data_IF_093997414425
#
_entry.id   IF_093997414425
#
_cell.length_a   1.000
_cell.length_b   1.000
_cell.length_c   1.000
_cell.angle_alpha   90.00
_cell.angle_beta   90.00
_cell.angle_gamma   90.00
#
_symmetry.space_group_name_H-M   'P 1'
#
loop_
_entity.id
_entity.type
_entity.pdbx_description
1 polymer ?
#
# COMPACT_ATOMS: atom_id res chain seq x y z
N UNK A 1 18.35 -24.87 37.49
CA UNK A 1 18.03 -25.90 36.29
C UNK A 1 16.76 -25.09 35.71
N UNK A 2 16.71 -25.13 34.28
CA UNK A 2 15.09 -23.99 33.97
C UNK A 2 14.59 -24.70 33.50
N UNK A 3 13.11 -24.63 34.34
CA UNK A 3 11.73 -25.70 34.25
C UNK A 3 11.15 -25.24 32.45
N UNK A 4 10.84 -26.09 31.78
CA UNK A 4 10.47 -25.97 30.64
C UNK A 4 9.05 -24.89 30.73
N UNK A 5 8.69 -24.22 31.79
CA UNK A 5 7.47 -22.89 31.50
C UNK A 5 7.96 -21.66 32.06
N UNK A 6 9.81 -21.76 32.50
CA UNK A 6 10.42 -20.60 32.21
C UNK A 6 10.92 -20.42 30.93
N UNK A 7 11.53 -21.17 30.26
CA UNK A 7 11.53 -21.29 29.00
C UNK A 7 10.26 -20.66 28.15
N UNK A 8 9.30 -21.25 28.83
CA UNK A 8 7.81 -20.77 27.58
C UNK A 8 8.03 -18.95 28.36
N UNK A 9 8.05 -18.43 29.27
CA UNK A 9 7.98 -17.36 29.95
C UNK A 9 9.02 -16.65 29.48
N UNK A 10 10.28 -16.69 29.20
CA UNK A 10 11.57 -15.93 27.95
C UNK A 10 10.98 -16.05 27.04
N UNK A 11 10.55 -17.19 26.16
CA UNK A 11 10.32 -17.12 24.59
C UNK A 11 8.87 -15.80 24.55
N UNK A 12 7.89 -15.75 25.49
CA UNK A 12 6.82 -14.96 25.99
C UNK A 12 7.35 -13.22 25.56
N UNK A 13 8.51 -13.23 26.67
CA UNK A 13 8.80 -11.93 27.06
C UNK A 13 9.79 -12.15 25.58
N UNK A 14 10.73 -12.24 25.27
CA UNK A 14 11.32 -12.23 24.00
C UNK A 14 10.46 -11.49 22.88
N UNK A 15 9.50 -12.60 22.64
CA UNK A 15 8.29 -12.40 21.30
C UNK A 15 7.91 -11.12 21.90
N UNK A 16 7.61 -10.31 22.34
CA UNK A 16 6.59 -9.13 23.05
C UNK A 16 7.45 -8.13 22.65
N UNK A 17 8.74 -8.29 22.76
CA UNK A 17 10.07 -7.71 22.97
C UNK A 17 10.20 -7.13 21.30
N UNK A 18 10.56 -8.36 20.37
CA UNK A 18 10.40 -8.46 19.28
C UNK A 18 9.57 -7.43 18.64
N UNK A 19 7.80 -7.88 19.16
CA UNK A 19 6.58 -7.27 18.33
C UNK A 19 6.42 -5.53 18.34
N UNK A 20 7.22 -5.13 19.87
CA UNK A 20 7.57 -3.93 19.73
C UNK A 20 8.34 -3.12 19.70
N UNK A 21 9.59 -3.95 18.74
CA UNK A 21 10.57 -3.24 18.67
C UNK A 21 10.20 -3.19 16.87
N UNK A 22 9.54 -3.80 16.21
CA UNK A 22 9.00 -4.03 15.02
C UNK A 22 7.66 -2.67 14.97
N UNK A 23 7.05 -2.90 15.71
CA UNK A 23 5.91 -2.48 15.52
C UNK A 23 6.13 -0.30 15.13
N UNK A 24 7.27 -0.16 16.05
CA UNK A 24 7.91 1.36 15.79
C UNK A 24 8.57 1.75 14.68
N UNK A 25 8.99 0.54 13.53
CA UNK A 25 10.06 0.89 12.50
C UNK A 25 8.79 1.44 11.73
N UNK A 26 9.01 2.63 10.78
CA UNK A 26 7.78 2.25 9.76
C UNK A 26 7.82 1.95 8.67
N UNK A 27 6.99 0.82 8.57
CA UNK A 27 6.47 -0.04 7.17
C UNK A 27 7.22 -0.09 5.77
N UNK A 28 8.10 -0.54 5.68
CA UNK A 28 8.99 -0.24 4.05
C UNK A 28 7.23 -1.29 3.25
N UNK A 29 8.13 -1.41 1.86
CA UNK A 29 7.56 -1.82 1.11
C UNK A 29 6.34 -3.30 1.24
N UNK A 30 6.96 -4.38 2.26
CA UNK A 30 6.19 -5.46 2.54
C UNK A 30 5.09 -5.15 3.48
N UNK A 31 4.30 -3.85 3.57
CA UNK A 31 3.33 -3.86 3.72
C UNK A 31 2.80 -4.74 5.31
N UNK A 32 1.30 -4.57 5.15
CA UNK A 32 0.87 -5.57 6.18
C UNK A 32 1.12 -7.01 6.64
N UNK A 33 1.68 -7.67 5.59
CA UNK A 33 2.22 -8.96 5.75
C UNK A 33 3.18 -9.46 6.63
N UNK A 34 4.37 -8.51 6.54
CA UNK A 34 5.74 -8.71 7.40
C UNK A 34 4.80 -8.38 8.98
N UNK A 35 4.02 -7.75 9.38
CA UNK A 35 3.42 -7.71 10.76
C UNK A 35 2.91 -8.83 11.04
N UNK A 36 1.81 -9.46 10.00
CA UNK A 36 1.13 -10.74 10.19
C UNK A 36 2.05 -11.97 10.60
N UNK A 37 3.04 -11.86 10.15
CA UNK A 37 4.72 -12.94 9.79
C UNK A 37 4.65 -13.30 11.20
N UNK A 38 4.78 -11.74 11.73
CA UNK A 38 5.73 -11.57 13.52
C UNK A 38 4.74 -11.69 14.22
N UNK A 39 3.46 -11.46 14.31
CA UNK A 39 2.24 -11.79 15.10
C UNK A 39 1.47 -13.60 15.00
N UNK A 40 1.19 -13.96 13.74
CA UNK A 40 0.76 -15.10 13.82
C UNK A 40 1.44 -16.70 13.96
N UNK A 41 3.05 -16.06 13.03
CA UNK A 41 3.72 -17.64 13.53
C UNK A 41 4.27 -17.69 15.09
N UNK A 42 4.79 -16.78 15.42
CA UNK A 42 5.39 -16.64 17.07
C UNK A 42 3.75 -17.61 17.95
N UNK A 43 2.68 -17.04 18.35
CA UNK A 43 1.57 -17.22 18.21
C UNK A 43 1.00 -19.00 18.20
N UNK A 44 1.15 -19.03 16.74
CA UNK A 44 0.97 -20.81 16.11
C UNK A 44 1.96 -21.50 16.62
N UNK A 45 3.18 -21.74 16.70
CA UNK A 45 4.50 -21.73 17.29
C UNK A 45 4.06 -22.39 18.76
N UNK A 46 3.91 -21.51 19.40
CA UNK A 46 3.83 -21.52 20.81
C UNK A 46 2.75 -22.22 20.97
N UNK A 47 1.16 -22.07 19.95
CA UNK A 47 0.16 -23.47 20.63
C UNK A 47 0.68 -24.44 20.24
N UNK A 48 1.44 -24.75 19.16
CA UNK A 48 1.88 -26.22 18.64
C UNK A 48 2.43 -26.23 19.48
N UNK A 49 3.77 -26.22 19.92
CA UNK A 49 4.78 -26.44 20.47
C UNK A 49 4.58 -26.64 22.02
N UNK A 50 3.24 -26.03 22.70
CA UNK A 50 2.41 -26.34 24.34
C UNK A 50 1.57 -27.66 23.64
N UNK A 51 0.65 -27.73 22.88
CA UNK A 51 0.05 -29.13 22.70
C UNK A 51 0.71 -30.47 22.02
N UNK A 52 1.96 -29.93 21.80
CA UNK A 52 2.74 -31.60 21.67
C UNK A 52 3.88 -31.84 22.94
N UNK A 53 3.17 -30.76 23.93
CA UNK A 53 4.75 -31.07 25.06
C UNK A 53 3.64 -31.73 26.11
N UNK A 54 2.18 -31.17 25.98
CA UNK A 54 1.15 -31.77 26.29
C UNK A 54 0.80 -33.28 26.13
N UNK A 55 0.71 -33.34 25.02
CA UNK A 55 0.60 -34.84 24.32
C UNK A 55 1.84 -35.79 24.92
N UNK A 56 2.96 -35.27 25.06
CA UNK A 56 4.34 -35.95 25.30
C UNK A 56 4.33 -36.06 26.80
N UNK A 57 2.66 -35.52 27.20
CA UNK A 57 2.85 -35.66 29.28
C UNK A 57 4.55 -35.12 29.94
N UNK A 58 5.02 -34.23 28.78
CA UNK A 58 6.75 -33.25 29.20
C UNK A 58 5.87 -32.32 30.24
N UNK A 59 4.34 -32.11 30.25
CA UNK A 59 3.97 -30.94 31.17
C UNK A 59 3.72 -31.61 32.95
N UNK A 60 4.06 -33.17 33.32
CA UNK A 60 3.54 -33.54 34.26
C UNK A 60 3.86 -33.16 35.37
N UNK A 61 5.14 -32.27 35.12
CA UNK A 61 5.19 -31.49 36.42
C UNK A 61 4.45 -30.29 36.96
N UNK A 62 3.62 -30.24 36.13
CA UNK A 62 2.54 -28.85 36.63
C UNK A 62 1.44 -30.18 37.38
N UNK A 63 1.47 -29.98 38.66
CA UNK A 63 -0.21 -30.74 39.77
C UNK A 63 -1.26 -29.76 39.30
N UNK A 64 -2.08 -31.13 39.12
CA UNK A 64 -3.23 -30.76 38.92
C UNK A 64 -4.03 -31.90 37.98
N UNK A 65 -3.52 -32.77 37.03
CA UNK A 65 -3.88 -33.07 36.21
C UNK A 65 -3.67 -32.54 34.44
N UNK A 66 -4.12 -32.83 33.11
CA UNK A 66 -4.30 -32.42 32.18
C UNK A 66 -5.04 -31.57 31.94
N UNK A 67 -6.43 -31.27 32.97
CA UNK A 67 -6.89 -29.68 32.76
C UNK A 67 -6.49 -28.57 32.96
N UNK A 68 -5.54 -28.88 34.22
CA UNK A 68 -4.62 -27.65 34.79
C UNK A 68 -3.75 -27.12 33.90
N UNK A 69 -3.23 -27.99 33.29
CA UNK A 69 -1.94 -27.85 32.23
C UNK A 69 -2.89 -27.37 30.87
N UNK A 70 -3.77 -27.57 30.44
CA UNK A 70 -4.50 -26.73 29.30
C UNK A 70 -4.64 -25.44 29.86
N UNK A 71 -5.16 -25.33 30.92
CA UNK A 71 -5.33 -24.15 31.32
C UNK A 71 -4.63 -22.80 31.63
N UNK A 72 -3.29 -23.28 32.15
CA UNK A 72 -1.77 -22.83 32.18
C UNK A 72 -1.62 -22.73 30.55
N UNK A 73 -1.65 -23.25 29.98
CA UNK A 73 -1.13 -23.20 28.68
C UNK A 73 -2.37 -21.98 27.68
N UNK A 74 -3.28 -22.40 27.85
CA UNK A 74 -4.66 -21.61 27.68
C UNK A 74 -3.90 -19.60 28.16
N UNK A 75 -3.26 -19.73 29.66
CA UNK A 75 -3.08 -18.21 30.19
C UNK A 75 -1.65 -17.53 29.57
N UNK A 76 -0.98 -18.60 29.39
CA UNK A 76 0.23 -18.12 28.43
C UNK A 76 -0.22 -17.92 27.03
N UNK A 77 -1.13 -17.85 26.17
CA UNK A 77 -1.37 -17.87 24.72
C UNK A 77 -1.96 -16.53 24.75
N UNK A 78 -2.91 -15.94 25.87
CA UNK A 78 -3.90 -14.58 26.08
C UNK A 78 -2.79 -13.86 26.46
N UNK A 79 -2.19 -14.44 27.64
CA UNK A 79 -0.78 -12.81 28.00
C UNK A 79 0.39 -12.79 26.50
N UNK A 80 0.91 -13.28 25.37
CA UNK A 80 1.22 -13.46 24.68
C UNK A 80 0.67 -12.36 23.71
N UNK A 81 -0.70 -13.03 23.14
CA UNK A 81 -1.46 -12.24 21.84
C UNK A 81 -2.13 -10.70 22.81
N UNK A 82 -2.32 -10.54 24.11
CA UNK A 82 -2.79 -9.26 24.98
C UNK A 82 -1.72 -7.80 24.72
N UNK A 83 -0.25 -8.80 24.86
CA UNK A 83 1.52 -8.11 24.74
C UNK A 83 1.14 -7.71 23.37
N UNK A 84 1.27 -8.48 22.43
CA UNK A 84 1.67 -8.48 20.73
C UNK A 84 0.34 -7.47 20.39
N UNK A 85 -1.21 -7.42 20.47
CA UNK A 85 -1.38 -6.56 20.40
C UNK A 85 -1.37 -4.96 21.22
N UNK A 86 -1.25 -4.87 22.34
CA UNK A 86 -0.88 -3.70 22.96
C UNK A 86 -0.06 -3.41 22.19
N UNK A 87 1.36 -3.93 21.82
CA UNK A 87 2.29 -3.68 21.01
C UNK A 87 2.28 -2.37 19.55
N UNK A 88 0.99 -2.76 19.38
CA UNK A 88 0.19 -2.47 17.77
C UNK A 88 -0.23 -0.98 18.27
N UNK A 89 -0.38 -0.31 19.24
CA UNK A 89 -1.12 0.87 19.83
C UNK A 89 -0.50 1.88 19.84
N UNK A 90 -0.55 2.69 18.43
CA UNK A 90 0.41 4.20 18.13
C UNK A 90 0.25 5.28 19.17
N UNK A 91 -0.82 4.88 20.48
CA UNK A 91 -1.50 5.88 21.44
C UNK A 91 -1.48 5.40 22.95
N UNK A 92 -0.77 4.73 22.61
CA UNK A 92 -0.65 4.29 24.61
C UNK A 92 -0.04 5.15 25.81
N UNK A 93 -0.75 5.77 26.26
CA UNK A 93 -0.29 5.99 27.61
C UNK A 93 0.25 5.37 28.42
N UNK A 94 0.91 5.99 29.46
CA UNK A 94 2.28 5.18 30.62
C UNK A 94 1.00 4.02 30.89
N UNK A 95 -0.22 4.44 31.33
CA UNK A 95 -1.46 3.34 32.17
C UNK A 95 -1.57 2.41 31.47
N UNK A 96 -2.36 2.67 29.65
CA UNK A 96 -2.04 1.31 29.11
C UNK A 96 -0.71 0.58 29.03
N UNK A 97 0.19 0.78 29.06
CA UNK A 97 1.34 0.19 29.03
C UNK A 97 1.54 -0.43 30.44
N UNK A 98 1.17 0.29 30.90
CA UNK A 98 1.31 -0.55 32.37
C UNK A 98 -0.23 -1.71 32.78
N UNK A 99 -1.46 -1.57 32.12
CA UNK A 99 -2.46 -2.11 31.97
C UNK A 99 -2.22 -3.41 31.12
N UNK A 100 -1.25 -3.23 30.22
CA UNK A 100 -1.14 -4.45 29.46
C UNK A 100 0.21 -5.28 30.09
N UNK A 101 0.75 -4.97 30.88
CA UNK A 101 1.61 -5.44 31.34
C UNK A 101 1.49 -6.41 33.41
N UNK A 102 0.26 -5.94 33.26
CA UNK A 102 -0.47 -6.79 34.51
C UNK A 102 -0.54 -8.41 34.14
N UNK A 103 -1.04 -8.70 33.32
CA UNK A 103 -0.96 -10.59 33.29
C UNK A 103 0.02 -11.05 33.05
N UNK A 104 1.42 -10.48 32.50
CA UNK A 104 2.61 -11.16 32.79
C UNK A 104 3.12 -10.90 34.53
N UNK A 105 2.98 -9.76 35.08
CA UNK A 105 3.02 -9.56 36.56
C UNK A 105 2.26 -11.01 37.34
N UNK A 106 0.81 -11.43 36.73
CA UNK A 106 -0.21 -12.53 37.61
C UNK A 106 0.68 -13.76 36.93
N UNK A 107 1.01 -13.94 35.47
CA UNK A 107 1.63 -15.24 35.18
C UNK A 107 2.59 -15.28 35.94
N UNK A 108 3.97 -14.29 36.32
CA UNK A 108 4.95 -14.57 36.64
C UNK A 108 4.81 -15.03 38.49
N UNK A 109 3.90 -14.39 39.02
CA UNK A 109 3.63 -14.67 39.66
C UNK A 109 2.84 -15.66 40.24
N UNK A 110 2.13 -16.35 39.13
CA UNK A 110 1.58 -17.82 39.67
C UNK A 110 2.74 -18.61 39.39
N UNK A 111 3.38 -19.00 38.42
CA UNK A 111 4.77 -19.43 38.14
C UNK A 111 5.31 -19.56 38.93
N UNK A 112 6.05 -18.96 39.83
CA UNK A 112 6.41 -18.85 41.11
C UNK A 112 6.19 -19.30 41.91
N UNK A 113 4.86 -19.49 42.13
CA UNK A 113 3.65 -19.76 43.36
C UNK A 113 3.55 -21.77 42.75
N UNK A 114 3.36 -21.98 41.85
CA UNK A 114 3.42 -23.50 41.48
C UNK A 114 4.37 -23.99 41.33
N UNK A 115 5.93 -23.49 41.52
CA UNK A 115 7.38 -23.53 42.07
C UNK A 115 7.74 -24.39 43.31
N UNK A 116 6.93 -23.53 44.14
CA UNK A 116 6.99 -23.37 45.42
C UNK A 116 6.71 -25.48 45.82
N UNK A 117 7.27 -26.12 46.31
CA UNK A 117 6.95 -27.47 46.72
C UNK A 117 6.38 -27.72 48.03
N UNK A 118 7.04 -26.07 48.94
CA UNK A 118 7.09 -26.61 50.21
C UNK A 118 5.31 -26.04 51.35
N UNK A 119 4.68 -25.35 50.05
CA UNK A 119 3.46 -24.84 50.71
C UNK A 119 2.27 -25.84 51.25
N UNK A 120 2.42 -26.06 52.74
CA UNK A 120 1.28 -26.70 52.94
C UNK A 120 -0.43 -26.12 52.59
N UNK A 121 -1.21 -27.22 52.03
CA UNK A 121 -2.13 -27.30 50.47
C UNK A 121 -1.67 -27.06 49.66
N UNK A 122 -0.58 -27.67 48.79
CA UNK A 122 -0.64 -27.36 47.65
C UNK A 122 -1.14 -27.68 46.72
N UNK A 123 -2.38 -28.23 46.60
CA UNK A 123 -3.22 -28.84 45.56
C UNK A 123 -4.18 -27.43 45.77
N UNK A 124 -4.74 -27.07 46.75
CA UNK A 124 -5.66 -25.86 47.05
C UNK A 124 -5.21 -24.33 46.00
N UNK A 125 -4.12 -24.36 46.56
CA UNK A 125 -2.91 -23.37 46.22
C UNK A 125 -3.09 -23.39 44.33
N UNK A 126 -2.31 -24.40 43.71
CA UNK A 126 -2.38 -24.74 42.43
C UNK A 126 -4.06 -24.56 42.18
N UNK A 127 -5.14 -25.22 42.49
CA UNK A 127 -6.64 -25.15 41.80
C UNK A 127 -6.74 -23.37 41.65
N UNK A 128 -6.65 -22.86 42.83
CA UNK A 128 -7.29 -21.30 43.00
C UNK A 128 -5.94 -20.20 42.08
N UNK A 129 -4.53 -20.63 41.87
CA UNK A 129 -4.07 -20.18 40.73
C UNK A 129 -4.20 -20.47 39.46
N UNK A 130 -5.05 -21.84 39.30
CA UNK A 130 -5.27 -22.10 37.72
C UNK A 130 -6.35 -21.61 37.26
N UNK A 131 -7.52 -21.21 38.40
CA UNK A 131 -8.85 -21.09 38.36
C UNK A 131 -8.43 -19.32 38.00
N UNK A 132 -7.85 -18.20 38.51
CA UNK A 132 -7.40 -17.18 38.18
C UNK A 132 -5.90 -16.65 37.18
N UNK A 133 -5.42 -17.59 36.41
CA UNK A 133 -4.90 -17.90 35.25
C UNK A 133 -6.06 -18.21 34.69
N UNK A 134 -6.77 -18.89 34.54
CA UNK A 134 -8.50 -18.83 33.04
C UNK A 134 -9.16 -18.10 33.03
N UNK A 135 -9.07 -17.52 34.50
CA UNK A 135 -10.28 -16.06 34.69
C UNK A 135 -9.65 -14.74 33.94
N UNK A 136 -7.95 -14.75 34.09
CA UNK A 136 -7.41 -13.23 33.46
C UNK A 136 -7.10 -13.87 32.22
N UNK A 137 -7.29 -14.83 31.87
CA UNK A 137 -7.17 -15.29 30.29
C UNK A 137 -8.73 -14.85 29.40
N UNK A 138 -9.82 -15.54 30.10
CA UNK A 138 -11.18 -14.80 29.14
C UNK A 138 -11.18 -13.53 29.72
N UNK A 139 -10.86 -12.92 30.40
CA UNK A 139 -10.98 -11.24 30.25
C UNK A 139 -10.18 -10.37 29.38
N UNK A 140 -9.12 -11.13 29.59
CA UNK A 140 -7.84 -10.73 28.20
C UNK A 140 -8.47 -10.73 26.84
N UNK A 141 -8.72 -11.73 26.43
CA UNK A 141 -9.52 -11.79 25.12
C UNK A 141 -11.11 -11.10 25.09
N UNK A 142 -11.87 -10.81 26.07
CA UNK A 142 -12.90 -9.78 25.71
C UNK A 142 -12.38 -8.32 25.56
N UNK A 143 -11.08 -8.34 25.98
CA UNK A 143 -10.66 -6.82 26.01
C UNK A 143 -9.99 -6.49 24.50
N UNK A 144 -9.28 -7.66 24.18
CA UNK A 144 -8.71 -7.78 22.77
C UNK A 144 -9.45 -7.90 21.65
N UNK A 145 -10.71 -8.85 21.58
CA UNK A 145 -11.87 -9.06 20.63
C UNK A 145 -12.78 -7.64 20.82
N UNK A 146 -12.80 -6.21 21.82
CA UNK A 146 -13.55 -5.75 21.61
C UNK A 146 -12.43 -4.58 21.06
N UNK A 147 -11.11 -4.52 21.30
CA UNK A 147 -10.05 -3.76 20.46
C UNK A 147 -9.93 -4.25 18.99
N UNK A 148 -9.82 -5.31 18.68
CA UNK A 148 -9.70 -5.40 17.27
C UNK A 148 -11.13 -5.08 16.63
N UNK A 149 -11.92 -5.38 17.32
CA UNK A 149 -13.67 -4.75 16.68
C UNK A 149 -13.58 -3.58 16.50
N UNK A 150 -13.33 -2.54 17.41
CA UNK A 150 -13.62 -0.96 17.28
C UNK A 150 -12.63 -0.43 16.41
N UNK A 151 -11.08 -1.32 16.20
CA UNK A 151 -10.03 -0.78 15.34
C UNK A 151 -11.30 -1.53 13.49
N UNK A 152 -11.65 -2.50 13.91
CA UNK A 152 -11.59 -2.60 12.17
C UNK A 152 -12.68 -1.49 12.08
N UNK A 153 -13.79 -1.63 13.11
CA UNK A 153 -15.48 -0.31 12.64
C UNK A 153 -14.53 0.78 12.12
N UNK A 154 -13.43 1.28 13.03
CA UNK A 154 -13.21 2.87 12.46
C UNK A 154 -12.53 2.92 11.30
N UNK A 155 -11.41 1.61 10.94
CA UNK A 155 -11.16 1.12 9.58
C UNK A 155 -12.40 1.47 7.87
N UNK A 156 -13.10 0.96 8.95
CA UNK A 156 -14.25 0.69 7.78
C UNK A 156 -15.37 2.06 7.93
N UNK A 157 -15.35 3.04 9.12
CA UNK A 157 -16.45 4.23 9.18
C UNK A 157 -15.10 5.50 8.01
N UNK A 158 -13.48 4.96 8.09
CA UNK A 158 -12.86 5.97 7.53
C UNK A 158 -12.83 5.31 5.87
N UNK A 159 -13.04 4.15 5.19
CA UNK A 159 -12.83 3.73 4.19
C UNK A 159 -14.14 4.37 3.37
N UNK A 160 -15.04 4.21 4.17
CA UNK A 160 -16.61 4.46 3.50
C UNK A 160 -16.46 5.99 3.72
N UNK A 161 -16.09 6.87 4.29
CA UNK A 161 -16.01 8.19 4.47
C UNK A 161 -15.22 8.71 3.64
N UNK A 162 -13.97 8.12 3.38
CA UNK A 162 -13.32 8.44 1.48
C UNK A 162 -13.74 8.20 0.44
N UNK A 163 -14.44 6.96 0.15
CA UNK A 163 -15.01 6.49 -0.93
C UNK A 163 -16.28 7.64 -0.95
N UNK A 164 -16.87 8.03 -0.23
CA UNK A 164 -18.22 9.45 0.26
C UNK A 164 -17.74 10.42 -0.37
N UNK A 165 -16.45 11.24 -0.08
CA UNK A 165 -15.82 12.13 0.05
C UNK A 165 -15.15 12.15 -1.79
N UNK A 166 -14.52 10.89 -1.89
CA UNK A 166 -14.20 10.52 -3.12
C UNK A 166 -15.50 10.51 -4.24
N UNK A 167 -16.61 9.97 -4.46
CA UNK A 167 -17.83 10.42 -4.91
C UNK A 167 -18.23 11.83 -4.57
N UNK A 168 -18.40 12.22 -4.02
CA UNK A 168 -18.73 13.94 -3.92
C UNK A 168 -18.13 15.30 -4.36
N UNK A 169 -16.78 14.83 -4.85
CA UNK A 169 -15.51 15.47 -5.08
C UNK A 169 -15.65 15.42 -6.86
N UNK A 170 -16.01 13.73 -7.31
CA UNK A 170 -15.98 13.48 -8.59
C UNK A 170 -17.36 13.76 -9.28
N UNK A 171 -18.31 14.38 -8.27
CA UNK A 171 -19.53 14.18 -9.38
C UNK A 171 -19.59 16.23 -9.03
N UNK A 172 -18.83 17.14 -8.03
CA UNK A 172 -18.08 18.34 -8.29
C UNK A 172 -17.71 18.41 -9.61
N UNK A 173 -16.51 18.31 -10.10
CA UNK A 173 -15.68 17.91 -10.82
C UNK A 173 -16.34 17.41 -12.67
N UNK A 174 -17.41 16.85 -12.38
CA UNK A 174 -18.29 16.50 -13.69
C UNK A 174 -18.93 17.59 -13.88
N UNK A 175 -20.04 17.59 -12.93
CA UNK A 175 -20.74 19.19 -13.37
C UNK A 175 -19.98 20.38 -13.39
N UNK A 176 -18.56 20.52 -13.03
CA UNK A 176 -18.18 21.63 -13.78
C UNK A 176 -17.53 21.54 -15.09
N UNK A 177 -17.17 20.37 -15.33
CA UNK A 177 -16.74 20.11 -17.02
C UNK A 177 -17.73 20.11 -17.65
N UNK A 178 -18.97 19.78 -17.18
CA UNK A 178 -20.13 19.91 -17.71
C UNK A 178 -20.57 21.30 -18.18
N UNK A 179 -20.58 22.32 -17.12
CA UNK A 179 -20.92 23.80 -17.31
C UNK A 179 -19.30 24.32 -17.96
N UNK A 180 -18.12 23.64 -17.96
CA UNK A 180 -17.25 24.54 -18.74
C UNK A 180 -17.53 24.59 -20.30
N UNK A 181 -17.66 22.95 -20.50
CA UNK A 181 -17.90 22.47 -22.01
C UNK A 181 -19.50 23.36 -22.71
N UNK A 182 -20.12 23.57 -21.92
CA UNK A 182 -21.41 24.18 -21.98
C UNK A 182 -21.16 25.74 -22.35
N UNK A 183 -19.86 26.11 -22.32
CA UNK A 183 -19.27 27.60 -22.45
C UNK A 183 -19.09 27.44 -23.93
N UNK A 184 -18.26 26.11 -24.52
CA UNK A 184 -17.55 26.51 -25.61
C UNK A 184 -18.80 26.58 -26.83
N UNK A 185 -18.70 27.46 -27.88
CA UNK A 185 -19.59 27.44 -28.82
C UNK A 185 -18.95 26.95 -29.62
N UNK A 186 -19.47 27.02 -31.55
CA UNK A 186 -18.91 26.33 -32.18
C UNK A 186 -17.69 26.70 -32.85
N UNK A 187 -17.36 28.00 -32.66
CA UNK A 187 -16.32 28.56 -33.07
C UNK A 187 -15.36 28.59 -32.34
N UNK A 188 -15.28 27.28 -31.05
CA UNK A 188 -14.00 27.25 -29.86
C UNK A 188 -12.82 26.90 -30.58
N UNK A 189 -11.61 27.37 -30.31
CA UNK A 189 -10.49 27.06 -30.38
C UNK A 189 -10.18 25.85 -30.59
N UNK A 190 -9.24 24.97 -30.96
CA UNK A 190 -8.82 23.32 -30.67
C UNK A 190 -8.43 22.94 -29.78
N UNK A 191 -7.52 23.55 -29.32
CA UNK A 191 -6.94 23.77 -28.02
C UNK A 191 -7.76 23.66 -26.66
N UNK A 192 -8.89 24.19 -26.66
CA UNK A 192 -10.10 24.50 -26.01
C UNK A 192 -11.14 23.10 -25.90
N UNK A 193 -10.92 22.71 -27.44
CA UNK A 193 -12.00 21.41 -27.26
C UNK A 193 -10.99 20.21 -26.59
N UNK A 194 -9.50 19.92 -27.02
CA UNK A 194 -8.71 19.08 -26.56
C UNK A 194 -9.00 18.64 -25.25
N UNK A 195 -8.95 19.39 -24.24
CA UNK A 195 -8.94 19.44 -22.87
C UNK A 195 -10.36 18.28 -22.69
N UNK A 196 -11.30 18.21 -23.05
CA UNK A 196 -12.36 17.49 -23.01
C UNK A 196 -12.70 15.82 -23.53
N UNK A 197 -11.26 15.80 -24.33
CA UNK A 197 -11.13 14.52 -24.67
C UNK A 197 -11.11 13.46 -24.19
N UNK A 198 -10.49 13.87 -22.72
CA UNK A 198 -10.36 13.18 -21.83
C UNK A 198 -10.67 13.26 -20.57
N UNK A 199 -12.22 14.16 -20.93
CA UNK A 199 -13.17 14.24 -20.00
C UNK A 199 -13.77 13.21 -19.05
N UNK A 200 -14.30 13.12 -18.15
CA UNK A 200 -14.75 12.02 -17.15
C UNK A 200 -15.79 11.11 -17.75
N UNK A 201 -16.91 12.77 -18.16
CA UNK A 201 -18.22 12.92 -18.25
C UNK A 201 -18.17 11.74 -20.03
N UNK A 202 -18.10 10.82 -20.03
CA UNK A 202 -18.94 10.09 -21.61
C UNK A 202 -18.92 10.53 -22.52
N UNK A 203 -20.55 11.19 -22.50
CA UNK A 203 -21.18 12.06 -23.40
C UNK A 203 -20.16 13.41 -24.00
N UNK A 204 -19.63 14.06 -23.00
CA UNK A 204 -18.85 15.40 -23.28
C UNK A 204 -17.46 14.65 -23.78
N UNK A 205 -17.14 13.91 -23.26
CA UNK A 205 -15.83 13.24 -24.27
C UNK A 205 -16.15 12.70 -25.80
N UNK A 206 -17.17 11.88 -26.05
CA UNK A 206 -17.66 11.63 -27.22
C UNK A 206 -17.73 12.96 -28.20
N UNK A 207 -18.72 13.93 -28.20
CA UNK A 207 -18.93 14.93 -28.36
C UNK A 207 -17.59 16.02 -28.71
N UNK A 208 -16.76 16.40 -27.80
CA UNK A 208 -15.36 16.76 -28.23
C UNK A 208 -14.93 15.80 -29.18
N UNK A 209 -14.84 14.75 -28.93
CA UNK A 209 -14.17 13.88 -30.14
C UNK A 209 -14.78 13.99 -31.10
N UNK A 210 -15.90 13.93 -31.38
CA UNK A 210 -16.51 14.27 -32.76
C UNK A 210 -16.16 15.87 -33.13
N UNK A 211 -16.52 16.44 -32.89
CA UNK A 211 -16.03 17.82 -32.71
C UNK A 211 -14.65 18.04 -33.36
N UNK A 212 -13.94 17.72 -32.57
CA UNK A 212 -12.17 17.92 -32.78
C UNK A 212 -11.99 17.16 -34.09
N UNK A 213 -12.42 16.07 -34.47
CA UNK A 213 -12.70 15.37 -35.97
C UNK A 213 -12.81 15.83 -37.27
N UNK A 214 -14.11 16.58 -36.79
CA UNK A 214 -14.45 17.21 -37.95
C UNK A 214 -14.11 19.11 -38.05
N UNK A 215 -12.72 19.18 -37.19
CA UNK A 215 -12.11 20.31 -36.85
C UNK A 215 -11.88 21.08 -38.22
N UNK A 216 -12.33 21.95 -38.85
CA UNK A 216 -11.13 22.58 -40.54
C UNK A 216 -10.34 22.89 -39.95
N UNK A 217 -9.21 22.28 -40.92
CA UNK A 217 -7.56 22.57 -41.01
C UNK A 217 -7.18 21.58 -39.47
N UNK A 218 -8.32 21.08 -38.99
CA UNK A 218 -6.75 20.05 -37.81
C UNK A 218 -5.94 20.02 -37.62
N UNK A 219 -4.63 19.50 -38.73
CA UNK A 219 -3.51 19.15 -39.04
C UNK A 219 -2.54 20.42 -38.32
N UNK A 220 -3.01 21.79 -39.21
CA UNK A 220 -2.44 22.95 -38.98
C UNK A 220 -2.82 23.57 -37.98
N UNK A 221 -4.06 23.20 -37.16
CA UNK A 221 -4.15 23.80 -35.58
C UNK A 221 -2.71 23.04 -35.32
N UNK A 222 -3.15 21.71 -35.06
CA UNK A 222 -2.26 21.09 -34.47
C UNK A 222 -1.07 21.56 -34.58
N UNK A 223 -0.05 21.46 -35.74
CA UNK A 223 0.52 22.17 -35.78
C UNK A 223 0.80 23.40 -34.91
N UNK A 224 0.55 24.32 -35.28
CA UNK A 224 0.43 25.59 -34.17
C UNK A 224 0.29 24.95 -32.91
N UNK A 225 -0.25 24.48 -32.04
CA UNK A 225 -0.65 23.47 -31.04
C UNK A 225 1.00 22.98 -30.66
N UNK A 226 1.65 22.53 -31.44
CA UNK A 226 2.26 21.17 -31.35
C UNK A 226 3.53 22.50 -30.96
N UNK A 227 3.90 23.55 -32.04
CA UNK A 227 4.52 24.66 -31.84
C UNK A 227 4.58 25.03 -30.88
N UNK A 228 3.26 25.17 -29.82
CA UNK A 228 3.39 25.64 -28.61
C UNK A 228 3.02 25.07 -27.33
N UNK A 229 3.78 23.70 -27.60
CA UNK A 229 4.14 22.73 -26.81
C UNK A 229 2.89 22.46 -25.84
N UNK A 230 1.63 22.29 -26.54
CA UNK A 230 0.31 21.67 -26.05
C UNK A 230 0.47 20.31 -25.25
N UNK A 231 0.02 19.80 -24.32
CA UNK A 231 0.22 18.70 -24.03
C UNK A 231 -1.32 17.63 -24.26
N UNK A 232 -2.23 18.33 -24.53
CA UNK A 232 -3.72 18.64 -25.12
C UNK A 232 -3.29 17.60 -26.18
N UNK A 233 -2.04 18.19 -27.14
CA UNK A 233 -2.00 17.84 -28.26
C UNK A 233 -1.45 16.41 -29.06
N UNK A 234 -0.52 16.56 -27.78
CA UNK A 234 0.70 15.30 -27.81
C UNK A 234 -0.39 14.14 -27.71
N UNK A 235 -1.00 14.34 -26.22
CA UNK A 235 -1.99 13.44 -25.92
C UNK A 235 -3.03 12.86 -26.94
N UNK A 236 -3.53 13.32 -27.77
CA UNK A 236 -4.56 13.50 -28.86
C UNK A 236 -3.97 12.59 -30.33
N UNK A 237 -3.25 13.39 -30.35
CA UNK A 237 -2.38 12.59 -31.76
C UNK A 237 -1.73 11.25 -31.18
N UNK A 238 -1.24 11.50 -29.94
CA UNK A 238 -0.68 9.60 -29.93
C UNK A 238 -1.48 8.56 -29.33
N UNK A 239 -2.93 9.13 -28.65
CA UNK A 239 -3.70 8.02 -28.13
C UNK A 239 -5.43 7.76 -29.17
N UNK A 240 -5.50 9.14 -29.86
CA UNK A 240 -7.40 9.44 -30.42
C UNK A 240 -7.03 9.34 -31.73
N UNK A 241 -5.70 10.08 -32.72
CA UNK A 241 -5.66 10.33 -33.68
C UNK A 241 -5.32 8.75 -34.40
N UNK A 242 -6.01 8.75 -35.05
CA UNK A 242 -5.52 7.29 -35.85
C UNK A 242 -4.61 7.23 -36.80
N UNK A 243 -4.58 8.15 -37.56
CA UNK A 243 -3.59 8.54 -39.06
C UNK A 243 -3.04 9.65 -39.00
N UNK A 244 -2.61 10.21 -38.15
CA UNK A 244 -1.89 11.72 -38.10
C UNK A 244 -1.06 11.51 -39.61
N UNK A 245 -1.06 13.21 -40.05
CA UNK A 245 -0.79 13.34 -41.53
C UNK A 245 1.02 13.43 -41.13
N UNK A 246 1.98 12.77 -42.55
CA UNK A 246 3.30 13.27 -41.87
C UNK A 246 4.15 14.85 -41.89
N UNK A 247 3.01 15.46 -42.54
CA UNK A 247 3.75 16.75 -42.47
C UNK A 247 3.26 17.58 -40.96
N UNK A 248 2.86 16.68 -39.99
CA UNK A 248 2.95 17.08 -38.63
C UNK A 248 4.86 16.71 -38.36
N UNK A 249 5.25 15.98 -38.75
CA UNK A 249 6.77 16.12 -38.33
C UNK A 249 7.51 16.71 -38.15
N UNK A 250 7.86 17.78 -38.84
CA UNK A 250 8.57 19.00 -38.20
C UNK A 250 8.27 20.21 -36.91
N UNK A 251 6.73 19.98 -36.74
CA UNK A 251 6.44 20.19 -35.16
C UNK A 251 6.28 19.09 -34.31
N UNK A 252 6.51 17.93 -34.75
CA UNK A 252 6.32 17.48 -33.16
C UNK A 252 8.15 17.41 -33.49
N UNK A 253 9.20 17.29 -34.02
CA UNK A 253 10.12 17.05 -33.94
C UNK A 253 10.46 18.19 -33.39
N UNK A 254 10.69 19.50 -33.17
CA UNK A 254 10.90 20.74 -32.53
C UNK A 254 10.23 20.22 -30.93
N UNK A 255 8.80 19.41 -31.06
CA UNK A 255 8.06 19.38 -29.32
C UNK A 255 9.37 18.88 -28.62
N UNK A 256 9.45 17.51 -29.79
CA UNK A 256 10.28 16.58 -28.66
C UNK A 256 12.25 17.37 -28.55
N UNK A 257 12.44 18.17 -29.18
CA UNK A 257 13.85 18.61 -28.73
C UNK A 257 13.71 19.87 -27.77
N UNK A 258 12.23 20.36 -27.26
CA UNK A 258 11.73 20.69 -26.45
C UNK A 258 12.02 20.11 -24.82
N UNK A 259 10.79 18.90 -25.26
CA UNK A 259 10.73 18.40 -24.08
C UNK A 259 12.22 17.48 -23.67
N UNK A 260 13.21 17.40 -24.44
CA UNK A 260 14.53 16.77 -24.14
C UNK A 260 15.32 17.68 -23.57
N UNK A 261 14.91 18.91 -23.80
CA UNK A 261 15.90 19.94 -22.99
C UNK A 261 14.92 20.03 -21.71
N UNK A 262 13.63 19.88 -21.76
CA UNK A 262 13.13 20.04 -20.04
C UNK A 262 13.66 18.91 -19.24
N UNK A 263 13.62 17.58 -19.89
CA UNK A 263 13.84 16.72 -19.46
C UNK A 263 15.52 15.73 -19.23
N UNK A 264 16.24 16.70 -19.41
CA UNK A 264 17.98 16.87 -19.10
C UNK A 264 18.34 16.46 -18.04
N UNK A 265 17.73 16.59 -16.74
CA UNK A 265 17.86 16.80 -15.25
C UNK A 265 17.48 14.97 -14.90
N UNK A 266 16.91 14.45 -16.03
CA UNK A 266 16.57 13.16 -15.72
C UNK A 266 17.53 11.95 -15.31
N UNK A 267 18.53 12.33 -15.98
CA UNK A 267 19.61 11.27 -15.67
C UNK A 267 20.50 11.60 -14.69
N UNK A 268 20.14 12.15 -13.77
CA UNK A 268 20.58 12.53 -12.46
C UNK A 268 19.50 11.95 -11.35
N UNK A 269 18.33 11.47 -11.89
CA UNK A 269 17.15 11.21 -10.92
C UNK A 269 17.17 9.43 -10.39
N UNK A 270 16.98 9.01 -8.97
CA UNK A 270 17.35 7.62 -8.53
C UNK A 270 15.53 7.19 -8.91
N UNK A 271 14.57 8.21 -9.51
CA UNK A 271 13.06 7.37 -9.56
C UNK A 271 12.45 8.04 -11.17
N UNK A 272 13.97 8.01 -12.32
CA UNK A 272 13.70 8.61 -13.62
C UNK A 272 12.49 7.65 -13.94
N UNK A 273 12.53 6.09 -14.21
CA UNK A 273 11.72 5.16 -14.27
C UNK A 273 10.22 5.45 -13.67
N UNK A 274 10.17 6.23 -12.52
CA UNK A 274 8.62 6.49 -12.65
C UNK A 274 7.31 7.73 -13.29
N UNK A 275 8.57 8.07 -14.50
CA UNK A 275 8.11 9.34 -15.63
C UNK A 275 8.03 8.53 -16.43
N UNK A 276 8.33 7.18 -16.69
CA UNK A 276 8.03 6.55 -18.02
C UNK A 276 6.54 6.43 -19.14
N UNK A 277 5.54 6.70 -17.76
CA UNK A 277 4.40 6.79 -18.34
C UNK A 277 3.96 7.83 -19.41
N UNK A 278 4.38 9.30 -18.32
CA UNK A 278 4.35 10.87 -19.05
C UNK A 278 5.34 11.01 -20.16
N UNK A 279 6.10 9.87 -20.27
CA UNK A 279 7.24 9.64 -21.57
C UNK A 279 6.58 9.31 -22.47
N UNK A 280 5.99 8.60 -22.43
CA UNK A 280 5.39 7.42 -23.60
C UNK A 280 4.13 7.99 -24.42
N UNK A 281 3.20 8.76 -24.39
CA UNK A 281 2.79 9.89 -25.11
C UNK A 281 3.55 10.25 -26.74
N UNK A 282 4.89 10.71 -26.02
CA UNK A 282 5.82 11.40 -27.03
C UNK A 282 5.92 10.29 -27.99
N UNK A 283 5.98 9.49 -27.65
CA UNK A 283 7.16 8.57 -29.20
C UNK A 283 5.67 7.79 -29.35
N UNK A 284 4.73 7.55 -28.70
CA UNK A 284 3.44 6.71 -29.95
C UNK A 284 3.25 7.94 -30.40
N UNK A 285 2.66 8.86 -30.39
CA UNK A 285 3.03 9.99 -31.70
C UNK A 285 3.82 10.13 -32.50
N UNK A 286 5.12 9.70 -32.38
CA UNK A 286 6.25 9.98 -33.09
C UNK A 286 6.19 8.42 -34.36
N UNK A 287 5.68 7.29 -33.49
CA UNK A 287 5.89 6.23 -34.16
C UNK A 287 4.60 6.41 -35.22
N UNK A 288 3.82 6.63 -34.94
CA UNK A 288 2.11 7.11 -35.73
C UNK A 288 2.44 8.48 -37.21
N UNK A 289 3.22 9.29 -36.72
CA UNK A 289 3.93 9.72 -37.61
C UNK A 289 4.88 9.57 -38.80
N UNK A 290 5.93 8.60 -38.18
CA UNK A 290 6.91 7.74 -39.49
C UNK A 290 5.93 6.63 -40.16
N UNK A 291 4.94 6.01 -38.98
CA UNK A 291 4.21 5.17 -39.99
C UNK A 291 3.50 6.05 -41.62
N UNK A 292 2.97 7.25 -41.21
CA UNK A 292 2.60 8.28 -42.38
C UNK A 292 3.40 8.80 -43.17
N UNK A 293 4.80 8.13 -42.88
CA UNK A 293 5.86 8.72 -43.93
C UNK A 293 6.57 10.19 -43.72
N UNK A 294 6.39 10.66 -42.13
CA UNK A 294 7.37 11.61 -41.54
C UNK A 294 8.35 11.08 -40.74
N UNK A 295 9.55 11.85 -41.05
CA UNK A 295 10.59 11.82 -40.44
C UNK A 295 11.13 12.39 -39.04
N UNK A 296 11.34 11.71 -38.12
CA UNK A 296 11.92 11.71 -37.21
C UNK A 296 13.06 11.09 -36.40
N UNK A 297 13.71 11.13 -37.42
CA UNK A 297 14.73 10.05 -36.85
C UNK A 297 15.74 10.19 -36.32
N UNK A 298 16.24 12.32 -36.54
CA UNK A 298 17.78 12.50 -35.93
C UNK A 298 16.76 12.60 -34.16
N UNK A 299 15.43 13.35 -34.39
CA UNK A 299 15.27 13.47 -32.74
C UNK A 299 14.88 12.74 -31.81
N UNK A 300 14.24 10.83 -32.63
CA UNK A 300 14.19 10.21 -31.59
C UNK A 300 15.93 9.38 -31.25
N UNK A 301 16.87 9.73 -32.07
CA UNK A 301 18.26 9.25 -31.84
C UNK A 301 18.71 9.69 -30.77
N UNK A 302 18.48 11.31 -30.44
CA UNK A 302 18.55 11.98 -29.28
C UNK A 302 18.10 11.57 -28.24
N UNK A 303 16.85 11.55 -28.38
CA UNK A 303 16.25 11.12 -27.22
C UNK A 303 16.50 9.41 -26.96
N UNK A 304 16.89 8.33 -27.69
CA UNK A 304 16.73 7.27 -27.07
C UNK A 304 18.45 7.22 -26.46
N UNK A 305 19.59 7.82 -26.87
CA UNK A 305 20.58 8.41 -26.66
C UNK A 305 20.92 8.72 -24.78
N UNK A 306 19.89 9.62 -24.60
CA UNK A 306 19.32 10.67 -23.29
C UNK A 306 19.03 9.29 -22.62
N UNK A 307 17.36 8.54 -22.86
CA UNK A 307 16.89 7.65 -21.97
C UNK A 307 17.53 6.67 -21.37
N UNK A 308 18.39 6.24 -22.25
CA UNK A 308 19.59 4.89 -22.21
C UNK A 308 20.59 5.50 -20.97
N UNK A 309 21.16 6.54 -20.57
CA UNK A 309 21.68 7.15 -19.52
C UNK A 309 20.84 7.32 -18.15
N UNK A 310 19.30 7.05 -18.07
CA UNK A 310 18.11 7.21 -17.00
C UNK A 310 18.08 6.13 -16.17
N UNK A 311 17.70 6.21 -14.81
CA UNK A 311 17.95 5.01 -14.65
C UNK A 311 16.56 4.43 -14.39
N UNK A 312 16.11 3.67 -15.27
CA UNK A 312 14.64 2.45 -14.86
C UNK A 312 13.94 3.02 -16.57
N UNK A 313 14.48 3.73 -17.02
CA UNK A 313 14.00 3.98 -18.49
C UNK A 313 14.40 3.16 -19.85
N UNK A 314 15.09 1.70 -19.38
CA UNK A 314 15.76 0.88 -20.13
C UNK A 314 14.30 0.50 -21.12
N UNK A 315 13.01 -0.01 -20.80
CA UNK A 315 12.06 -0.17 -22.04
C UNK A 315 11.59 0.79 -22.71
N UNK A 316 11.67 1.84 -22.35
CA UNK A 316 11.12 2.92 -23.16
C UNK A 316 12.45 3.20 -24.50
N UNK A 317 13.44 3.54 -23.58
CA UNK A 317 14.78 3.32 -24.35
C UNK A 317 14.58 2.25 -25.83
N UNK A 318 14.33 1.18 -25.43
CA UNK A 318 13.94 -0.06 -26.63
C UNK A 318 13.30 0.80 -27.20
N UNK A 319 12.14 1.06 -26.93
CA UNK A 319 10.81 1.28 -27.22
C UNK A 319 11.47 2.06 -28.60
N UNK A 320 11.92 3.11 -28.34
CA UNK A 320 12.58 4.29 -28.98
C UNK A 320 13.46 3.94 -30.18
N UNK A 321 14.58 2.73 -29.61
CA UNK A 321 15.25 2.43 -30.55
C UNK A 321 14.74 1.58 -31.85
N UNK A 322 13.52 0.91 -31.31
CA UNK A 322 13.08 -0.01 -32.89
C UNK A 322 12.30 0.86 -33.73
N UNK A 323 11.83 2.66 -33.29
CA UNK A 323 11.26 3.58 -34.23
C UNK A 323 12.39 3.79 -34.80
N UNK A 324 14.05 3.35 -34.82
CA UNK A 324 14.68 4.21 -35.13
C UNK A 324 15.31 3.17 -36.74
#
# INVERSE_FOLDING_TARGET
>A
MFSILDIFLVLAFLCTIIATAVSQQPTGPEGPVGGWLLLVFPFLFLTILGLLLLSKGSLNFIPGGRPVQILVLAGVLVTFSVSVLGGFSRYDSLIQKLIISVPYLILAGFAGVIHQSDLPNSRVVHLVAAIVLGATALAGWGVAGRGIFLYLKKDMERAAQRTQEEQAQEEEHEQGEIAEYAKLDDSAPLGALLRFTWSRNAAIRQQALERVSRFPGLDDQLIELLDQSSEDAVSYIANVYENPPARLAPAWGKMLERELKKWDSLQYNEHAGTWEQNLKPYFKGAQKIQLAGGSLHNELQLWHQHLQKCKGLGSLANFVKGLL
#
